data_IF_319446090633
#
_entry.id   IF_319446090633
#
_cell.length_a   1.000
_cell.length_b   1.000
_cell.length_c   1.000
_cell.angle_alpha   90.00
_cell.angle_beta   90.00
_cell.angle_gamma   90.00
#
_symmetry.space_group_name_H-M   'P 1'
#
loop_
_entity.id
_entity.type
_entity.pdbx_description
1 polymer ?
#
# COMPACT_ATOMS: atom_id res chain seq x y z
N UNK A 1 8.55 -6.18 16.33
CA UNK A 1 8.38 -6.92 15.63
C UNK A 1 8.89 -7.22 14.29
N UNK A 2 8.85 -8.38 13.85
CA UNK A 2 9.85 -8.72 12.55
C UNK A 2 9.29 -8.43 11.16
N UNK A 3 10.37 -7.30 10.48
CA UNK A 3 10.15 -7.10 9.58
C UNK A 3 9.98 -7.94 8.38
N UNK A 4 10.46 -8.94 8.36
CA UNK A 4 10.53 -9.95 7.57
C UNK A 4 8.94 -10.74 7.35
N UNK A 5 8.50 -10.67 8.48
CA UNK A 5 7.11 -11.47 8.22
C UNK A 5 6.17 -9.87 8.07
N UNK A 6 6.12 -8.76 8.67
CA UNK A 6 5.16 -7.86 7.73
C UNK A 6 5.56 -7.87 6.24
N UNK A 7 6.98 -7.55 5.75
CA UNK A 7 7.17 -7.80 4.27
C UNK A 7 6.38 -9.18 3.60
N UNK A 8 6.35 -10.54 4.43
CA UNK A 8 5.99 -11.40 3.39
C UNK A 8 4.16 -11.21 3.76
N UNK A 9 3.47 -10.47 4.85
CA UNK A 9 2.41 -10.09 4.99
C UNK A 9 1.50 -9.19 3.78
N UNK A 10 2.42 -7.99 3.82
CA UNK A 10 1.52 -7.30 2.74
C UNK A 10 2.35 -7.60 1.71
N UNK A 11 3.34 -8.40 0.95
CA UNK A 11 3.47 -9.17 -0.61
C UNK A 11 2.23 -10.29 -0.37
N UNK A 12 1.77 -11.24 0.45
CA UNK A 12 0.36 -12.09 0.35
C UNK A 12 -0.49 -10.85 -0.11
N UNK A 13 -0.90 -10.25 0.52
CA UNK A 13 -1.65 -8.81 0.62
C UNK A 13 -1.74 -8.38 -0.85
N UNK A 14 -0.66 -8.10 -1.39
CA UNK A 14 -0.42 -7.54 -3.01
C UNK A 14 -0.72 -8.57 -3.86
N UNK A 15 -0.71 -9.46 -3.63
CA UNK A 15 -0.42 -10.67 -4.57
C UNK A 15 -1.86 -10.60 -5.66
N UNK A 16 -1.51 -10.83 -6.83
CA UNK A 16 -2.04 -11.00 -8.09
C UNK A 16 -3.32 -9.72 -8.13
N UNK A 17 -3.10 -8.43 -7.34
CA UNK A 17 -3.99 -7.70 -7.36
C UNK A 17 -3.67 -6.77 -8.57
N UNK A 18 -5.17 -6.11 -9.24
CA UNK A 18 -5.02 -4.89 -10.28
C UNK A 18 -5.44 -3.57 -9.78
N UNK A 19 -4.15 -3.20 -10.61
CA UNK A 19 -3.97 -1.61 -10.25
C UNK A 19 -5.23 -0.75 -10.82
N UNK A 20 -6.11 0.07 -9.93
CA UNK A 20 -7.05 0.68 -10.83
C UNK A 20 -6.80 2.41 -10.82
N UNK A 21 -5.92 2.68 -10.00
CA UNK A 21 -5.24 4.03 -9.99
C UNK A 21 -4.24 4.42 -9.40
N UNK A 22 -3.71 5.71 -9.60
CA UNK A 22 -2.57 5.86 -9.16
C UNK A 22 -2.78 7.32 -8.76
N UNK A 23 -2.35 7.88 -7.30
CA UNK A 23 -2.80 9.66 -6.96
C UNK A 23 -1.29 9.36 -6.37
N UNK A 24 -0.85 11.58 -6.45
CA UNK A 24 -0.04 11.41 -5.11
C UNK A 24 -1.04 11.99 -4.40
N UNK A 25 -0.78 11.76 -3.35
CA UNK A 25 -1.57 12.37 -2.67
C UNK A 25 -1.11 13.89 -1.51
N UNK A 26 0.68 13.64 -1.13
CA UNK A 26 1.64 14.57 -0.78
C UNK A 26 2.62 14.72 -1.56
N UNK A 27 3.75 15.79 -1.58
CA UNK A 27 4.75 15.85 -1.47
C UNK A 27 5.57 14.41 -2.03
N UNK A 28 5.51 13.67 -1.00
CA UNK A 28 6.17 12.27 -0.46
C UNK A 28 5.45 11.35 -0.57
N UNK A 29 4.41 10.73 -0.81
CA UNK A 29 2.88 10.05 -0.71
C UNK A 29 2.23 9.68 -1.73
N UNK A 30 2.11 8.76 -2.14
CA UNK A 30 1.84 8.19 -3.65
C UNK A 30 0.66 7.12 -2.84
N UNK A 31 -0.37 6.82 -3.45
CA UNK A 31 -1.60 6.11 -3.42
C UNK A 31 -2.13 5.14 -4.44
N UNK A 32 -1.64 3.82 -3.82
CA UNK A 32 -2.02 3.43 -5.64
C UNK A 32 -3.59 2.85 -4.74
N UNK A 33 -4.41 2.63 -6.02
CA UNK A 33 -6.01 1.68 -5.49
C UNK A 33 -5.96 1.09 -6.18
N UNK A 34 -6.37 -0.25 -5.21
CA UNK A 34 -6.76 -1.30 -6.44
C UNK A 34 -8.10 -1.85 -7.03
N UNK A 35 -8.05 -2.71 -7.95
CA UNK A 35 -9.95 -3.11 -8.34
C UNK A 35 -10.40 -3.36 -7.24
N UNK A 36 -10.06 -3.65 -6.60
CA UNK A 36 -10.47 -4.58 -4.94
C UNK A 36 -11.43 -3.23 -4.24
N UNK A 37 -11.06 -2.44 -4.48
CA UNK A 37 -10.98 -1.07 -3.36
C UNK A 37 -10.36 -1.11 -2.53
N UNK A 38 -9.69 -1.78 -2.34
CA UNK A 38 -8.17 -2.23 -1.58
C UNK A 38 -6.68 -0.80 -1.90
N UNK A 39 -6.29 0.05 -0.73
CA UNK A 39 -5.40 0.67 -0.87
C UNK A 39 -4.00 0.25 -0.46
N UNK A 40 -2.55 0.91 -1.36
CA UNK A 40 -1.60 1.30 -0.65
C UNK A 40 -0.93 2.52 -0.68
N UNK A 41 -0.38 2.89 0.68
CA UNK A 41 0.23 3.79 0.70
C UNK A 41 1.77 3.82 0.46
N UNK A 42 2.57 4.64 -0.28
CA UNK A 42 3.83 4.58 0.16
C UNK A 42 4.65 5.87 -0.21
N UNK A 43 5.03 5.97 1.29
CA UNK A 43 5.45 7.17 1.88
C UNK A 43 7.46 7.22 1.58
N UNK A 44 7.81 7.82 1.25
CA UNK A 44 9.59 7.68 0.64
C UNK A 44 9.76 9.11 1.49
N UNK A 45 9.86 9.24 3.24
CA UNK A 45 10.64 9.84 3.74
C UNK A 45 12.07 9.38 3.71
N UNK A 46 13.23 10.41 4.20
CA UNK A 46 14.62 10.62 4.48
C UNK A 46 14.95 9.21 4.63
N UNK A 47 14.34 8.59 5.98
CA UNK A 47 14.27 7.31 7.14
C UNK A 47 13.68 6.34 6.56
N UNK A 48 13.83 6.49 4.96
CA UNK A 48 13.13 4.43 4.58
C UNK A 48 11.49 5.03 3.53
N UNK A 49 11.36 3.89 3.14
CA UNK A 49 10.25 3.11 2.52
C UNK A 49 8.70 3.17 3.36
N UNK A 50 8.10 3.93 3.99
CA UNK A 50 6.73 3.02 4.65
C UNK A 50 5.78 2.66 3.65
N UNK A 51 5.22 1.28 3.95
CA UNK A 51 3.78 1.39 3.12
C UNK A 51 2.60 0.72 4.33
N UNK A 52 1.36 1.23 4.13
CA UNK A 52 0.47 1.10 4.36
C UNK A 52 -0.62 0.30 3.58
N UNK A 53 -1.30 -0.66 4.27
CA UNK A 53 -2.10 -1.48 3.16
C UNK A 53 -3.48 -1.06 3.74
N UNK A 54 -4.53 -0.65 3.25
CA UNK A 54 -6.12 -0.40 3.63
C UNK A 54 -6.49 -1.47 2.73
N UNK A 55 -7.65 -2.18 3.40
CA UNK A 55 -8.85 -2.94 3.21
C UNK A 55 -10.35 -2.17 2.30
N UNK A 56 -10.85 -2.36 1.71
CA UNK A 56 -12.20 -2.11 1.22
C UNK A 56 -12.78 -1.80 2.16
N UNK A 57 -13.75 -0.47 1.98
CA UNK A 57 -14.13 -0.46 2.72
C UNK A 57 -15.39 -1.17 2.41
N UNK A 58 -16.52 -1.81 3.46
CA UNK A 58 -17.63 -2.21 3.40
C UNK A 58 -18.74 -1.36 3.74
N UNK A 59 -19.52 -0.95 3.10
CA UNK A 59 -20.55 -0.51 3.67
C UNK A 59 -22.00 -1.53 3.37
#
# INVERSE_FOLDING_TARGET
MDLKIEANMATEMLKGKAVAKITRRRCEEVCVEFVDGSKLYVNGREDGVRLLIQAPNHE
#
